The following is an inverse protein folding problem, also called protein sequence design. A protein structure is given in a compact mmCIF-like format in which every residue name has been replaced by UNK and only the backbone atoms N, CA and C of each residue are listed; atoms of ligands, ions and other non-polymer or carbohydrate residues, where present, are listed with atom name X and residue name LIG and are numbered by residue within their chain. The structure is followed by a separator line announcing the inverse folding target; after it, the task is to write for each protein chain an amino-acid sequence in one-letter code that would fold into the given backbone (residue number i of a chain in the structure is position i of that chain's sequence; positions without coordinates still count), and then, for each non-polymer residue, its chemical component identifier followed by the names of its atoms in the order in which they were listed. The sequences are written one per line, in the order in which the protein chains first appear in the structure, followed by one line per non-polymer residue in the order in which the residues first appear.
data_IF_251567150873
#
_entry.id   IF_251567150873
#
_cell.length_a   1.000
_cell.length_b   1.000
_cell.length_c   1.000
_cell.angle_alpha   90.00
_cell.angle_beta   90.00
_cell.angle_gamma   90.00
#
_symmetry.space_group_name_H-M   'P 1'
#
loop_
_entity.id
_entity.type
_entity.pdbx_description
1 polymer ?
#
# COMPACT_ATOMS: atom_id res chain seq x y z
N UNK A 1 70.32 -14.02 -35.72
CA UNK A 1 70.27 -12.46 -35.16
C UNK A 1 69.09 -12.66 -34.15
N UNK A 2 69.78 -12.73 -32.53
CA UNK A 2 68.64 -12.77 -31.40
C UNK A 2 67.97 -11.30 -31.58
N UNK A 3 66.60 -11.13 -31.28
CA UNK A 3 66.05 -9.96 -31.57
C UNK A 3 65.75 -9.32 -30.52
N UNK A 4 66.72 -8.33 -30.39
CA UNK A 4 67.33 -7.55 -28.94
C UNK A 4 66.01 -6.35 -28.34
N UNK A 5 65.09 -6.15 -29.53
CA UNK A 5 63.71 -5.62 -29.40
C UNK A 5 63.24 -6.06 -28.52
N UNK A 6 62.91 -7.35 -28.30
CA UNK A 6 62.09 -8.41 -27.47
C UNK A 6 62.52 -8.85 -26.54
N UNK A 7 63.87 -8.74 -26.21
CA UNK A 7 64.61 -8.80 -24.92
C UNK A 7 64.65 -7.20 -23.93
N UNK A 8 64.86 -6.37 -24.77
CA UNK A 8 64.73 -5.16 -24.18
C UNK A 8 63.02 -4.38 -23.73
N UNK A 9 62.12 -4.93 -24.60
CA UNK A 9 60.82 -4.84 -24.20
C UNK A 9 60.06 -5.92 -22.71
N UNK A 10 60.73 -7.13 -22.79
CA UNK A 10 60.86 -8.16 -21.44
C UNK A 10 61.72 -7.50 -20.22
N UNK A 11 62.41 -6.75 -20.94
CA UNK A 11 63.31 -6.20 -19.17
C UNK A 11 62.58 -5.08 -18.54
N UNK A 12 62.38 -4.07 -19.41
CA UNK A 12 61.48 -2.87 -19.18
C UNK A 12 59.81 -3.22 -18.67
N UNK A 13 59.23 -4.39 -19.22
CA UNK A 13 57.81 -4.88 -18.54
C UNK A 13 58.43 -5.14 -16.79
N UNK A 14 59.38 -5.91 -16.81
CA UNK A 14 59.60 -6.68 -15.43
C UNK A 14 60.16 -5.76 -13.94
N UNK A 15 60.57 -4.62 -14.50
CA UNK A 15 60.66 -3.39 -13.34
C UNK A 15 59.61 -2.74 -13.24
N UNK A 16 58.22 -2.73 -13.83
CA UNK A 16 57.14 -1.95 -13.72
C UNK A 16 56.26 -3.25 -12.04
N UNK A 17 56.44 -4.11 -11.75
CA UNK A 17 56.16 -5.09 -10.81
C UNK A 17 56.91 -5.30 -9.96
N UNK A 18 58.24 -4.56 -9.64
CA UNK A 18 59.06 -4.62 -8.59
C UNK A 18 58.33 -4.09 -7.81
N UNK A 19 58.79 -4.86 -6.82
CA UNK A 19 58.30 -4.69 -5.06
C UNK A 19 59.13 -2.93 -5.01
N UNK A 20 58.52 -1.79 -4.59
CA UNK A 20 59.05 -1.04 -4.07
C UNK A 20 59.44 -1.30 -2.41
N UNK A 21 61.06 -0.37 -2.48
CA UNK A 21 61.34 -1.02 -1.06
C UNK A 21 60.53 -0.92 -0.24
N UNK A 22 60.56 -1.99 0.93
CA UNK A 22 59.98 -2.74 2.38
C UNK A 22 59.55 -1.10 3.04
N UNK A 23 61.09 -0.62 2.99
CA UNK A 23 60.48 1.10 3.75
C UNK A 23 59.74 2.00 3.23
N UNK A 24 59.73 2.02 1.70
CA UNK A 24 58.80 3.03 1.37
C UNK A 24 57.69 2.71 1.34
N UNK A 25 56.91 1.15 1.44
CA UNK A 25 55.91 1.37 1.71
C UNK A 25 55.36 1.30 3.18
N UNK A 26 56.28 0.92 4.05
CA UNK A 26 55.90 1.35 5.94
C UNK A 26 55.69 2.39 5.56
N UNK A 27 56.38 3.52 5.31
CA UNK A 27 56.35 5.12 5.35
C UNK A 27 55.10 5.51 4.97
N UNK A 28 54.74 4.72 3.27
CA UNK A 28 53.58 4.97 3.01
C UNK A 28 52.18 4.40 3.68
N UNK A 29 52.52 3.52 4.44
CA UNK A 29 51.45 2.89 5.80
C UNK A 29 51.27 3.68 7.12
N UNK A 30 52.45 4.07 6.76
CA UNK A 30 52.39 5.02 8.75
C UNK A 30 51.67 6.30 8.13
N UNK A 31 52.24 6.81 7.09
CA UNK A 31 50.99 8.36 6.46
C UNK A 31 49.39 8.43 6.32
N UNK A 32 48.84 7.07 6.01
CA UNK A 32 47.42 6.72 5.57
C UNK A 32 47.49 6.48 7.06
N UNK A 33 48.07 5.82 7.75
CA UNK A 33 47.19 5.39 9.64
C UNK A 33 47.38 6.90 9.73
N UNK A 34 48.09 7.93 9.70
CA UNK A 34 47.76 9.00 10.26
C UNK A 34 46.72 10.13 9.56
N UNK A 35 46.13 9.23 9.10
CA UNK A 35 45.28 10.13 7.88
C UNK A 35 45.01 11.11 7.20
N UNK A 36 46.17 11.17 6.97
CA UNK A 36 46.74 11.72 5.27
C UNK A 36 45.92 11.03 3.86
N UNK A 37 45.83 12.08 2.66
CA UNK A 37 45.16 11.63 1.90
C UNK A 37 46.08 10.56 0.93
N UNK A 38 45.70 9.93 0.19
CA UNK A 38 46.79 8.76 -0.82
C UNK A 38 47.50 10.16 -1.87
N UNK A 39 47.01 11.01 -2.32
CA UNK A 39 47.06 11.99 -2.79
C UNK A 39 48.38 12.70 -2.59
N UNK A 40 48.50 13.33 -1.16
CA UNK A 40 49.14 13.87 0.04
C UNK A 40 50.81 12.78 0.24
N UNK A 41 49.88 11.80 0.53
CA UNK A 41 51.09 11.03 0.66
C UNK A 41 52.00 10.38 -0.85
N UNK A 42 51.33 10.32 -1.76
CA UNK A 42 52.14 9.90 -3.06
C UNK A 42 52.92 11.37 -3.54
N UNK A 43 52.84 12.27 -3.35
CA UNK A 43 53.27 14.11 -3.62
C UNK A 43 54.61 14.16 -2.73
N UNK A 44 54.40 13.34 -1.47
CA UNK A 44 54.98 14.06 -0.39
C UNK A 44 56.31 12.76 -0.57
N UNK A 45 55.93 11.59 -0.45
CA UNK A 45 57.15 10.40 -0.83
C UNK A 45 57.15 10.51 -2.32
N UNK A 46 56.86 10.95 -3.37
CA UNK A 46 57.28 10.61 -4.78
C UNK A 46 56.61 9.29 -5.64
N UNK A 47 55.92 8.74 -4.91
CA UNK A 47 55.40 7.29 -4.85
C UNK A 47 54.03 7.82 -6.10
N UNK A 48 53.62 6.70 -6.66
CA UNK A 48 52.41 6.69 -7.77
C UNK A 48 51.55 7.03 -7.20
N UNK A 49 50.22 7.88 -7.15
CA UNK A 49 48.83 7.29 -6.59
C UNK A 49 48.38 6.47 -6.39
N UNK A 50 48.54 6.03 -7.88
CA UNK A 50 48.36 4.60 -7.88
C UNK A 50 48.76 3.52 -6.80
N UNK A 51 49.80 3.32 -6.43
CA UNK A 51 50.70 1.99 -5.13
C UNK A 51 50.03 2.75 -4.07
N UNK A 52 49.93 4.10 -3.90
CA UNK A 52 49.23 4.73 -2.18
C UNK A 52 47.57 4.36 -2.45
N UNK A 53 47.40 3.91 -3.28
CA UNK A 53 45.90 3.54 -3.25
C UNK A 53 45.58 2.05 -3.20
N UNK A 54 46.58 1.40 -3.69
CA UNK A 54 47.06 0.06 -3.52
C UNK A 54 47.38 -0.62 -2.21
N UNK A 55 48.28 0.30 -1.34
CA UNK A 55 48.48 -0.18 -0.06
C UNK A 55 47.49 0.06 0.92
N UNK A 56 46.86 1.37 0.59
CA UNK A 56 45.76 2.40 1.58
C UNK A 56 44.20 1.38 1.25
N UNK A 57 43.94 0.47 0.40
CA UNK A 57 42.92 -0.18 0.58
C UNK A 57 43.53 -1.81 0.78
N UNK A 58 44.68 -2.17 0.64
CA UNK A 58 45.28 -3.61 1.49
C UNK A 58 45.06 -3.02 3.56
N UNK A 59 45.21 -1.80 3.94
CA UNK A 59 45.06 -1.62 5.31
C UNK A 59 43.95 -0.55 5.61
N UNK A 60 43.09 -0.86 4.92
CA UNK A 60 41.34 0.14 4.96
C UNK A 60 40.53 -0.07 6.11
N UNK A 61 41.09 -1.05 7.03
CA UNK A 61 40.82 -1.10 8.49
C UNK A 61 41.11 -0.19 8.97
N UNK A 62 42.68 0.59 9.07
CA UNK A 62 43.56 0.93 9.98
C UNK A 62 43.47 2.45 9.47
N UNK A 63 42.83 2.91 8.19
CA UNK A 63 42.97 3.97 7.79
C UNK A 63 41.68 4.71 8.21
N UNK A 64 41.85 6.01 8.96
CA UNK A 64 40.65 6.81 9.09
C UNK A 64 39.61 7.27 8.27
N UNK A 65 38.42 7.35 7.93
CA UNK A 65 37.54 7.30 7.16
C UNK A 65 38.45 9.32 6.88
N UNK A 66 37.90 9.01 5.42
CA UNK A 66 37.70 10.41 4.02
C UNK A 66 37.54 11.48 4.65
N UNK A 67 37.90 12.80 5.04
CA UNK A 67 36.93 13.82 5.49
C UNK A 67 35.62 13.95 4.82
N UNK A 68 34.67 13.86 5.03
CA UNK A 68 33.01 14.22 4.39
C UNK A 68 33.13 15.40 4.05
N UNK A 69 32.97 15.74 2.66
CA UNK A 69 32.81 17.16 2.59
C UNK A 69 31.95 17.90 2.91
N UNK A 70 31.51 19.63 2.55
CA UNK A 70 30.62 19.81 3.57
C UNK A 70 28.92 19.07 3.25
N UNK A 71 28.27 19.08 3.95
CA UNK A 71 27.42 18.71 4.17
C UNK A 71 25.99 19.33 3.28
N UNK A 72 25.03 18.82 3.00
CA UNK A 72 24.18 19.35 2.10
C UNK A 72 22.98 20.16 2.63
N UNK A 73 22.87 21.19 2.24
CA UNK A 73 21.84 22.10 3.02
C UNK A 73 20.80 21.32 2.92
N UNK A 74 19.77 20.90 1.77
CA UNK A 74 18.73 20.09 1.85
C UNK A 74 18.64 18.71 2.45
N UNK A 75 18.11 18.56 3.39
CA UNK A 75 18.04 17.05 4.33
C UNK A 75 17.35 16.01 3.07
N UNK A 76 18.04 14.73 3.59
CA UNK A 76 17.67 13.53 2.48
C UNK A 76 16.19 12.92 2.77
N UNK A 77 15.15 13.49 4.13
CA UNK A 77 13.85 13.43 4.04
C UNK A 77 12.69 14.33 2.97
N UNK A 78 13.45 15.36 3.02
CA UNK A 78 12.96 16.73 2.38
C UNK A 78 13.21 16.61 0.71
N UNK A 79 14.34 15.64 0.43
CA UNK A 79 14.36 15.18 -1.06
C UNK A 79 13.36 13.89 -1.56
N UNK A 80 13.49 13.00 -0.38
CA UNK A 80 12.51 12.22 -0.57
C UNK A 80 11.26 12.54 -0.97
N UNK A 81 10.31 13.64 0.10
CA UNK A 81 9.29 13.67 -0.49
C UNK A 81 8.88 14.66 -1.36
N UNK A 82 10.30 15.71 -1.76
CA UNK A 82 10.17 16.25 -3.29
C UNK A 82 9.92 15.74 -4.40
N UNK A 83 10.96 14.49 -4.51
CA UNK A 83 11.00 13.26 -5.84
C UNK A 83 9.65 12.96 -5.69
N UNK A 84 8.59 12.42 -4.26
CA UNK A 84 7.27 11.84 -4.75
C UNK A 84 6.23 13.03 -5.17
N UNK A 85 6.50 14.40 -4.39
CA UNK A 85 5.20 14.87 -5.15
C UNK A 85 5.64 15.27 -6.06
N UNK A 86 6.98 15.42 -7.18
CA UNK A 86 7.22 15.94 -8.65
C UNK A 86 6.27 14.44 -9.19
N UNK A 87 7.11 13.38 -8.52
CA UNK A 87 6.31 12.01 -9.28
C UNK A 87 4.55 12.11 -9.25
N UNK A 88 4.34 12.38 -8.48
CA UNK A 88 3.00 12.42 -8.09
C UNK A 88 2.01 13.54 -9.25
N UNK A 89 3.07 14.51 -9.38
CA UNK A 89 2.34 15.38 -10.08
C UNK A 89 1.61 16.53 -9.65
N UNK A 90 1.60 16.70 -8.45
CA UNK A 90 1.80 17.37 -7.18
C UNK A 90 2.32 18.67 -7.38
N UNK A 91 3.96 18.76 -7.44
CA UNK A 91 4.74 19.85 -8.15
C UNK A 91 4.91 19.80 -9.45
N UNK A 92 4.43 20.72 -10.04
CA UNK A 92 4.79 20.67 -11.57
C UNK A 92 6.37 21.79 -11.87
N UNK A 93 5.96 22.75 -11.13
CA UNK A 93 7.30 23.84 -11.66
C UNK A 93 8.09 23.65 -10.51
N UNK A 94 9.73 24.02 -11.11
CA UNK A 94 10.93 23.83 -10.49
C UNK A 94 10.83 25.22 -9.10
N UNK A 95 9.94 26.38 -9.87
CA UNK A 95 9.69 27.44 -8.69
C UNK A 95 9.12 26.56 -7.30
N UNK A 96 8.20 26.05 -7.51
CA UNK A 96 7.61 25.45 -6.74
C UNK A 96 7.80 24.41 -5.52
N UNK A 97 8.85 23.51 -6.18
CA UNK A 97 9.87 22.76 -5.59
C UNK A 97 10.87 23.59 -5.03
N UNK A 98 11.19 24.99 -5.40
CA UNK A 98 12.36 25.73 -4.16
C UNK A 98 11.93 25.86 -3.50
N UNK A 99 10.51 26.96 -2.79
CA UNK A 99 9.42 27.14 -1.80
C UNK A 99 9.06 25.91 -1.09
N UNK A 100 9.22 24.77 -1.76
CA UNK A 100 8.58 23.20 -0.65
C UNK A 100 9.81 23.46 0.46
N UNK A 101 10.84 23.15 -0.52
CA UNK A 101 12.82 22.92 0.03
C UNK A 101 12.76 24.41 1.24
N UNK A 102 12.87 25.56 0.69
CA UNK A 102 12.64 26.49 1.93
C UNK A 102 12.01 26.58 2.97
N UNK A 103 10.81 25.93 2.75
CA UNK A 103 9.97 26.12 3.94
C UNK A 103 10.17 25.03 5.08
N UNK A 104 10.62 23.61 4.43
CA UNK A 104 11.33 22.61 4.94
C UNK A 104 12.33 22.80 5.82
N UNK A 105 13.50 23.23 5.33
CA UNK A 105 14.91 23.18 5.55
C UNK A 105 15.67 24.51 5.24
N UNK A 106 14.60 26.02 5.64
CA UNK A 106 15.17 27.13 5.58
C UNK A 106 16.16 27.77 4.22
N UNK A 107 16.31 26.57 3.44
CA UNK A 107 17.66 26.94 2.73
C UNK A 107 16.97 27.12 0.90
N UNK A 108 17.77 28.15 0.77
CA UNK A 108 17.36 28.88 -0.25
C UNK A 108 18.09 28.26 -1.35
N UNK A 109 17.35 27.33 -1.98
CA UNK A 109 17.85 26.45 -2.99
C UNK A 109 17.22 26.73 -4.65
N UNK A 110 18.14 27.30 -5.26
CA UNK A 110 18.02 27.62 -6.98
C UNK A 110 17.60 26.40 -7.60
N UNK A 111 16.66 26.93 -8.26
CA UNK A 111 15.93 25.32 -9.61
C UNK A 111 17.21 24.99 -10.08
N UNK A 112 18.10 24.76 -9.93
CA UNK A 112 19.35 23.96 -10.51
C UNK A 112 19.84 22.81 -9.54
N UNK A 113 19.46 23.45 -8.47
CA UNK A 113 19.88 22.53 -7.13
C UNK A 113 18.70 21.70 -6.94
N UNK A 114 17.42 22.09 -7.18
CA UNK A 114 16.33 21.28 -7.15
C UNK A 114 16.64 19.86 -8.19
N UNK A 115 16.33 20.35 -9.57
CA UNK A 115 17.22 19.45 -10.44
C UNK A 115 17.91 18.33 -10.73
N UNK A 116 18.98 18.81 -9.83
CA UNK A 116 20.12 18.25 -9.32
C UNK A 116 19.77 17.13 -8.36
N UNK A 117 18.57 17.27 -7.38
CA UNK A 117 18.28 16.33 -6.52
C UNK A 117 17.65 15.53 -6.64
N UNK A 118 16.27 15.78 -7.81
CA UNK A 118 15.26 15.26 -8.24
C UNK A 118 16.26 13.74 -9.33
N UNK A 119 17.47 14.06 -10.10
CA UNK A 119 18.13 13.26 -10.70
C UNK A 119 18.57 12.05 -9.81
N UNK A 120 19.10 12.93 -8.40
CA UNK A 120 19.87 12.08 -7.73
C UNK A 120 19.01 11.17 -7.01
N UNK A 121 17.69 11.46 -6.78
CA UNK A 121 16.16 10.64 -6.78
C UNK A 121 15.97 9.43 -7.76
N UNK A 122 16.39 9.82 -9.03
CA UNK A 122 16.36 8.70 -9.76
C UNK A 122 15.17 9.43 -10.95
N UNK A 123 14.58 10.65 -10.99
CA UNK A 123 13.58 11.15 -11.77
C UNK A 123 14.36 11.94 -12.38
N UNK A 124 13.64 11.61 -13.88
CA UNK A 124 14.21 12.28 -14.97
C UNK A 124 13.22 13.64 -15.30
N UNK A 125 13.75 14.75 -16.57
CA UNK A 125 12.83 15.29 -17.22
C UNK A 125 12.64 15.17 -18.23
N UNK A 126 11.09 15.01 -18.55
CA UNK A 126 10.84 14.91 -19.77
C UNK A 126 9.91 16.29 -20.38
N UNK A 127 9.04 16.00 -21.94
CA UNK A 127 8.39 17.56 -22.41
C UNK A 127 7.42 17.11 -22.21
N UNK A 128 6.63 17.92 -21.36
CA UNK A 128 5.22 17.54 -21.57
C UNK A 128 4.44 17.49 -22.74
N UNK A 129 3.78 16.64 -23.83
CA UNK A 129 3.18 16.76 -24.80
C UNK A 129 1.48 18.05 -24.59
N UNK A 130 1.63 18.99 -25.51
CA UNK A 130 0.20 19.73 -25.41
C UNK A 130 -0.72 18.52 -26.03
N UNK A 131 -1.59 18.25 -24.90
CA UNK A 131 -2.76 17.58 -25.14
C UNK A 131 -4.31 19.13 -25.46
N UNK A 132 -5.16 18.51 -25.99
CA UNK A 132 -6.39 19.23 -25.66
C UNK A 132 -6.95 18.92 -24.68
N UNK A 133 -7.58 20.15 -23.22
CA UNK A 133 -7.98 20.05 -22.36
C UNK A 133 -9.75 19.41 -22.59
N UNK A 134 -9.44 18.02 -22.25
CA UNK A 134 -10.43 17.43 -22.71
C UNK A 134 -11.56 17.18 -21.55
N UNK A 135 -12.77 18.01 -21.41
CA UNK A 135 -13.59 17.91 -20.17
C UNK A 135 -14.73 16.36 -20.16
N UNK A 136 -14.62 15.84 -19.41
CA UNK A 136 -15.86 14.94 -19.11
C UNK A 136 -16.77 14.78 -20.53
N UNK A 137 -17.42 16.01 -20.71
CA UNK A 137 -18.66 15.95 -21.64
C UNK A 137 -17.75 15.85 -22.99
N UNK A 138 -17.00 16.26 -23.31
CA UNK A 138 -16.29 16.19 -24.53
C UNK A 138 -15.64 14.87 -24.61
N UNK A 139 -15.50 13.90 -23.90
CA UNK A 139 -15.07 12.69 -23.87
C UNK A 139 -16.35 11.68 -24.24
N UNK A 140 -16.89 12.33 -23.23
CA UNK A 140 -18.74 11.31 -23.82
C UNK A 140 -18.90 11.73 -25.18
N UNK A 141 -19.27 12.89 -25.45
CA UNK A 141 -19.42 13.39 -27.04
C UNK A 141 -19.19 12.99 -28.34
N UNK A 142 -17.22 12.94 -27.95
CA UNK A 142 -16.34 11.83 -28.76
C UNK A 142 -16.38 10.39 -28.66
N UNK A 143 -16.92 9.93 -27.73
CA UNK A 143 -17.19 8.57 -27.85
C UNK A 143 -18.64 8.67 -28.30
N UNK A 144 -19.60 9.07 -28.31
CA UNK A 144 -20.63 8.70 -29.16
C UNK A 144 -20.60 9.03 -30.54
N UNK A 145 -19.83 10.48 -30.82
CA UNK A 145 -19.71 9.74 -32.35
C UNK A 145 -19.25 8.72 -32.96
N UNK A 146 -18.15 8.52 -32.36
CA UNK A 146 -17.18 7.43 -32.53
C UNK A 146 -17.73 5.95 -32.61
N UNK A 147 -18.58 5.99 -31.51
CA UNK A 147 -19.75 4.83 -32.08
C UNK A 147 -20.73 4.93 -32.91
N UNK A 148 -21.39 6.04 -33.02
CA UNK A 148 -22.31 6.51 -33.98
C UNK A 148 -21.89 6.06 -35.60
N UNK A 149 -20.44 5.81 -35.91
CA UNK A 149 -19.42 6.11 -37.31
C UNK A 149 -18.47 4.86 -37.02
N UNK A 150 -18.43 3.94 -36.32
CA UNK A 150 -17.75 2.55 -36.10
C UNK A 150 -17.45 1.74 -37.64
N UNK A 151 -19.19 1.34 -37.82
CA UNK A 151 -19.44 0.90 -39.07
C UNK A 151 -19.00 1.69 -40.48
N UNK A 152 -18.96 2.98 -40.21
CA UNK A 152 -18.57 3.62 -41.35
C UNK A 152 -18.19 3.45 -42.47
N UNK A 153 -18.00 3.04 -43.76
CA UNK A 153 -17.28 2.54 -45.01
C UNK A 153 -17.04 4.06 -45.48
N UNK A 154 -15.66 3.91 -46.34
CA UNK A 154 -14.83 4.72 -46.93
C UNK A 154 -15.44 5.57 -47.67
N UNK A 155 -17.02 5.09 -48.72
CA UNK A 155 -17.71 5.91 -49.14
C UNK A 155 -18.42 7.04 -48.47
N UNK A 156 -18.90 6.50 -47.75
CA UNK A 156 -20.06 7.31 -46.53
C UNK A 156 -18.85 8.51 -45.82
N UNK A 157 -17.59 8.22 -45.36
CA UNK A 157 -16.75 9.24 -45.11
C UNK A 157 -16.63 9.86 -46.17
N UNK A 158 -16.42 9.73 -47.49
CA UNK A 158 -16.42 10.88 -48.60
C UNK A 158 -17.45 11.58 -48.69
N UNK A 159 -18.73 11.61 -48.05
CA UNK A 159 -19.52 12.70 -47.96
C UNK A 159 -19.46 13.59 -46.88
N UNK A 160 -18.74 13.39 -45.92
CA UNK A 160 -18.61 14.15 -45.34
C UNK A 160 -17.46 15.21 -45.22
N UNK A 161 -17.45 16.77 -45.15
CA UNK A 161 -16.86 17.91 -45.42
C UNK A 161 -16.39 18.51 -43.82
N UNK A 162 -15.10 18.00 -43.43
CA UNK A 162 -14.68 18.86 -42.13
C UNK A 162 -14.40 20.11 -42.35
N UNK A 163 -14.71 21.12 -41.61
CA UNK A 163 -13.89 22.69 -41.52
C UNK A 163 -13.29 22.53 -40.53
N UNK A 164 -12.25 23.72 -40.01
CA UNK A 164 -12.15 24.16 -38.70
C UNK A 164 -10.84 25.43 -39.04
N UNK A 165 -10.91 26.63 -37.80
CA UNK A 165 -10.20 27.34 -38.12
C UNK A 165 -8.63 27.10 -37.45
N UNK A 166 -7.99 27.75 -38.29
CA UNK A 166 -6.49 27.93 -37.66
C UNK A 166 -6.26 28.89 -37.14
N UNK A 167 -5.33 29.55 -36.22
CA UNK A 167 -4.87 31.07 -36.25
C UNK A 167 -3.22 30.68 -36.57
N UNK A 168 -2.59 31.52 -37.27
CA UNK A 168 -1.90 32.10 -37.87
C UNK A 168 -0.75 32.42 -37.14
N UNK A 169 0.23 32.58 -36.04
CA UNK A 169 0.89 33.60 -35.37
C UNK A 169 1.83 34.03 -36.20
N UNK A 170 2.29 35.07 -35.81
CA UNK A 170 3.84 35.36 -36.22
C UNK A 170 5.18 35.27 -35.44
N UNK A 171 4.88 35.23 -34.41
CA UNK A 171 5.54 35.00 -32.90
C UNK A 171 5.41 33.62 -33.06
N UNK A 172 6.47 32.79 -32.32
CA UNK A 172 6.42 31.70 -31.83
C UNK A 172 6.04 31.33 -30.87
N UNK A 173 5.48 29.67 -30.63
CA UNK A 173 4.29 29.12 -29.58
C UNK A 173 4.70 29.19 -28.40
N UNK A 174 3.72 28.83 -27.65
CA UNK A 174 3.58 29.07 -26.23
C UNK A 174 5.31 28.04 -25.86
N UNK A 175 5.85 27.89 -24.86
CA UNK A 175 7.32 27.95 -24.32
C UNK A 175 7.27 25.95 -23.80
N UNK A 176 8.19 25.70 -23.63
CA UNK A 176 8.09 24.23 -23.24
C UNK A 176 7.63 23.99 -21.92
N UNK A 177 6.39 23.06 -21.13
CA UNK A 177 6.08 22.37 -20.43
C UNK A 177 7.32 21.00 -19.84
N UNK A 178 7.72 21.13 -18.85
CA UNK A 178 8.34 20.05 -18.77
C UNK A 178 7.55 19.24 -17.33
N UNK A 179 7.92 18.01 -17.17
CA UNK A 179 7.63 17.25 -15.74
C UNK A 179 8.34 16.22 -15.48
N UNK A 180 8.82 15.93 -14.37
CA UNK A 180 9.52 15.15 -13.92
C UNK A 180 8.79 13.71 -13.25
N UNK A 181 9.96 12.21 -13.56
CA UNK A 181 9.38 10.91 -13.30
C UNK A 181 10.48 10.02 -13.56
N UNK A 182 10.18 8.87 -12.36
CA UNK A 182 10.89 7.73 -12.80
C UNK A 182 10.58 7.13 -14.29
N UNK A 183 11.97 6.80 -14.67
CA UNK A 183 11.97 5.91 -16.35
C UNK A 183 10.75 5.09 -16.43
N UNK A 184 10.19 4.52 -15.72
CA UNK A 184 8.91 3.13 -15.62
C UNK A 184 7.23 4.10 -15.83
N UNK A 185 7.46 5.40 -15.02
CA UNK A 185 6.76 6.26 -15.30
C UNK A 185 6.23 7.17 -15.89
N UNK A 186 6.96 6.79 -17.51
CA UNK A 186 5.96 7.33 -18.80
C UNK A 186 4.48 7.50 -18.53
N UNK A 187 3.92 8.53 -17.44
CA UNK A 187 2.29 8.95 -17.67
C UNK A 187 1.92 8.90 -18.83
N UNK A 188 1.59 7.69 -19.40
CA UNK A 188 0.55 7.33 -20.52
C UNK A 188 0.75 8.18 -21.39
N UNK A 189 1.86 7.65 -22.13
CA UNK A 189 2.36 7.84 -23.30
C UNK A 189 2.76 6.53 -23.79
N UNK A 190 1.73 5.38 -23.80
CA UNK A 190 1.90 4.09 -25.36
C UNK A 190 1.94 4.82 -26.02
N UNK A 191 2.71 4.87 -27.10
CA UNK A 191 3.55 4.68 -28.50
C UNK A 191 2.32 3.71 -29.16
N UNK A 192 1.03 3.82 -29.53
CA UNK A 192 0.26 3.14 -30.39
C UNK A 192 0.94 2.90 -32.07
N UNK A 193 1.55 1.34 -32.02
CA UNK A 193 2.37 1.28 -32.68
C UNK A 193 0.94 1.28 -34.11
N UNK A 194 1.95 1.58 -35.52
CA UNK A 194 0.68 1.57 -36.51
C UNK A 194 -0.49 2.49 -36.22
N UNK A 195 -1.17 2.28 -37.45
CA UNK A 195 -2.49 2.91 -37.73
C UNK A 195 -3.45 2.63 -36.43
N UNK A 196 -3.93 3.49 -35.98
CA UNK A 196 -5.50 3.11 -34.94
C UNK A 196 -6.71 2.70 -35.97
N UNK A 197 -7.31 1.61 -36.03
CA UNK A 197 -8.53 1.05 -36.01
C UNK A 197 -9.37 1.67 -35.34
N UNK A 198 -10.74 1.84 -35.80
CA UNK A 198 -12.38 2.62 -35.64
C UNK A 198 -12.32 1.80 -33.71
N UNK A 199 -12.23 0.46 -33.76
CA UNK A 199 -12.39 0.21 -32.75
C UNK A 199 -11.34 0.51 -31.43
N UNK A 200 -9.85 0.28 -32.14
CA UNK A 200 -8.96 0.62 -30.99
C UNK A 200 -9.36 2.08 -30.60
N UNK A 201 -9.44 3.26 -31.77
CA UNK A 201 -9.88 4.27 -31.48
C UNK A 201 -11.02 4.65 -30.27
N UNK A 202 -11.98 3.62 -30.11
CA UNK A 202 -13.06 3.38 -29.12
C UNK A 202 -12.65 2.65 -27.76
N UNK A 203 -11.39 1.75 -27.86
CA UNK A 203 -11.05 1.36 -27.04
C UNK A 203 -9.91 2.46 -26.21
N UNK A 204 -9.61 3.09 -26.92
CA UNK A 204 -8.80 4.63 -26.05
C UNK A 204 -9.76 5.47 -25.36
N UNK A 205 -10.69 5.62 -26.31
CA UNK A 205 -11.97 6.74 -25.96
C UNK A 205 -12.60 6.41 -24.34
N UNK A 206 -13.10 4.86 -24.72
CA UNK A 206 -13.63 4.06 -23.26
C UNK A 206 -12.28 4.48 -21.80
N UNK A 207 -11.41 3.94 -22.63
CA UNK A 207 -10.01 4.61 -20.87
C UNK A 207 -10.37 5.74 -20.60
N UNK A 208 -10.57 6.71 -21.54
CA UNK A 208 -10.40 7.72 -21.08
C UNK A 208 -11.35 8.39 -20.66
N UNK A 209 -12.54 7.93 -20.97
CA UNK A 209 -13.69 8.34 -19.74
C UNK A 209 -13.66 7.32 -18.58
N UNK A 210 -13.53 5.70 -18.76
CA UNK A 210 -13.54 5.32 -17.21
C UNK A 210 -12.59 5.09 -16.79
N UNK A 211 -11.39 5.23 -16.72
CA UNK A 211 -10.28 5.86 -16.42
C UNK A 211 -9.80 7.48 -16.26
N UNK A 212 -10.91 7.93 -15.97
CA UNK A 212 -10.32 9.49 -15.06
C UNK A 212 -9.69 8.82 -14.12
N UNK A 213 -8.47 9.21 -14.12
CA UNK A 213 -7.34 9.43 -12.63
C UNK A 213 -8.15 9.59 -11.74
N UNK A 214 -9.08 10.08 -11.52
CA UNK A 214 -9.99 9.89 -10.08
C UNK A 214 -10.25 8.98 -10.05
N UNK A 215 -11.06 8.68 -11.35
CA UNK A 215 -11.66 6.95 -11.44
C UNK A 215 -10.45 5.81 -10.77
N UNK A 216 -9.54 5.54 -11.27
CA UNK A 216 -8.62 4.77 -10.34
C UNK A 216 -8.46 4.62 -8.93
N UNK A 217 -8.70 5.79 -7.88
CA UNK A 217 -8.55 5.80 -6.74
C UNK A 217 -10.30 5.87 -6.71
N UNK A 218 -11.24 6.33 -7.38
CA UNK A 218 -12.74 5.90 -6.97
C UNK A 218 -12.74 4.40 -7.21
N UNK A 219 -12.45 3.86 -8.34
CA UNK A 219 -12.78 2.61 -8.70
C UNK A 219 -12.00 1.60 -7.58
N UNK A 220 -10.29 2.22 -7.09
CA UNK A 220 -10.13 1.05 -5.82
C UNK A 220 -10.78 1.30 -4.45
N UNK A 221 -11.68 2.43 -4.28
CA UNK A 221 -11.95 3.01 -3.31
C UNK A 221 -13.32 2.03 -3.84
N UNK A 222 -14.14 2.21 -4.43
CA UNK A 222 -15.47 1.55 -4.86
C UNK A 222 -15.27 0.50 -4.57
N UNK A 223 -14.54 -0.09 -5.41
CA UNK A 223 -13.84 -2.06 -4.92
C UNK A 223 -13.74 -1.81 -3.94
N UNK A 224 -13.05 -1.43 -2.86
CA UNK A 224 -12.72 -1.60 -1.75
C UNK A 224 -14.00 -1.28 -0.63
N UNK A 225 -14.68 -0.22 -1.08
CA UNK A 225 -16.03 -0.01 -0.27
C UNK A 225 -17.10 -1.15 -0.78
N UNK A 226 -17.49 -1.30 -2.36
CA UNK A 226 -18.21 -2.72 -2.91
C UNK A 226 -17.65 -4.21 -1.95
N UNK A 227 -16.58 -4.56 -1.86
CA UNK A 227 -15.80 -5.49 -0.92
C UNK A 227 -16.20 -5.57 0.16
N UNK A 228 -16.13 -4.38 0.95
CA UNK A 228 -16.37 -3.71 2.45
C UNK A 228 -17.90 -4.23 2.49
N UNK A 229 -18.91 -3.50 1.42
CA UNK A 229 -20.54 -3.85 1.22
C UNK A 229 -20.60 -5.59 1.28
N UNK A 230 -20.38 -6.35 0.65
CA UNK A 230 -20.36 -7.36 0.34
C UNK A 230 -19.55 -8.24 1.70
N UNK A 231 -18.57 -7.80 2.48
CA UNK A 231 -18.15 -8.19 3.72
C UNK A 231 -19.48 -7.87 4.91
N UNK A 232 -19.95 -6.32 4.92
CA UNK A 232 -20.74 -6.22 5.43
C UNK A 232 -22.09 -6.74 5.17
N UNK A 233 -22.72 -6.70 3.83
CA UNK A 233 -23.67 -7.60 3.51
C UNK A 233 -24.01 -8.96 4.10
N UNK A 234 -22.83 -9.91 4.20
CA UNK A 234 -22.91 -11.27 4.65
C UNK A 234 -22.64 -11.29 5.93
N UNK A 235 -23.26 -9.91 6.48
CA UNK A 235 -23.38 -9.91 8.03
C UNK A 235 -24.49 -9.09 8.40
N UNK A 236 -25.56 -8.75 7.14
CA UNK A 236 -26.45 -7.96 7.50
C UNK A 236 -27.68 -8.94 7.22
N UNK A 237 -28.05 -10.24 6.96
CA UNK A 237 -29.17 -11.04 7.47
C UNK A 237 -28.92 -12.09 8.32
N UNK A 238 -28.00 -11.35 9.70
CA UNK A 238 -28.24 -11.98 11.30
C UNK A 238 -28.09 -10.93 12.07
N UNK A 239 -28.84 -10.38 12.31
CA UNK A 239 -28.71 -9.44 14.17
C UNK A 239 -28.91 -10.65 14.90
N UNK A 240 -27.71 -11.19 15.12
CA UNK A 240 -28.07 -11.78 16.28
C UNK A 240 -27.60 -11.36 17.30
N UNK A 241 -28.61 -10.64 17.55
CA UNK A 241 -28.21 -10.18 19.40
C UNK A 241 -27.94 -11.36 20.34
N UNK A 242 -26.91 -11.32 20.82
CA UNK A 242 -25.88 -12.22 21.74
C UNK A 242 -27.16 -12.36 22.89
N UNK A 243 -27.49 -14.04 22.87
CA UNK A 243 -28.66 -14.50 23.86
C UNK A 243 -27.79 -15.41 24.26
N UNK A 244 -28.57 -15.56 25.73
CA UNK A 244 -28.14 -16.84 26.18
C UNK A 244 -29.20 -17.74 26.22
N UNK A 245 -28.90 -19.10 25.94
CA UNK A 245 -29.17 -20.27 26.02
C UNK A 245 -28.97 -21.32 26.72
N UNK A 246 -30.40 -22.06 27.08
CA UNK A 246 -30.28 -23.18 27.47
C UNK A 246 -31.02 -24.85 26.65
N UNK A 247 -30.34 -25.55 27.11
CA UNK A 247 -31.28 -27.02 26.06
C UNK A 247 -31.59 -27.45 26.89
N UNK A 248 -32.49 -28.14 26.61
CA UNK A 248 -33.75 -29.13 27.14
C UNK A 248 -33.37 -30.47 26.89
N UNK A 249 -33.22 -31.86 27.10
CA UNK A 249 -33.42 -33.13 26.80
C UNK A 249 -34.19 -33.96 27.33
N UNK A 250 -35.30 -34.83 26.54
CA UNK A 250 -36.18 -35.92 26.64
C UNK A 250 -35.08 -36.98 26.76
N UNK A 251 -35.55 -38.31 27.39
CA UNK A 251 -34.87 -39.43 27.70
C UNK A 251 -35.11 -40.16 26.10
N UNK A 252 -35.92 -39.73 25.21
CA UNK A 252 -35.69 -40.33 23.48
C UNK A 252 -34.24 -39.63 22.87
N UNK A 253 -33.79 -38.65 23.67
CA UNK A 253 -33.32 -37.64 22.97
C UNK A 253 -33.23 -36.44 22.10
N UNK A 254 -34.61 -36.52 22.09
CA UNK A 254 -35.29 -35.18 21.61
C UNK A 254 -34.61 -34.11 22.00
N UNK A 255 -33.78 -33.04 21.69
CA UNK A 255 -33.52 -31.70 22.07
C UNK A 255 -34.36 -29.88 21.99
N UNK A 256 -34.46 -29.57 23.07
CA UNK A 256 -35.10 -28.19 22.25
C UNK A 256 -34.64 -27.34 22.88
N UNK A 257 -34.24 -26.09 22.10
CA UNK A 257 -33.40 -24.91 22.49
C UNK A 257 -33.68 -24.10 22.98
N UNK A 258 -33.58 -23.36 23.99
CA UNK A 258 -34.16 -22.08 24.65
C UNK A 258 -33.32 -20.81 24.93
N UNK A 259 -33.75 -19.78 23.85
CA UNK A 259 -32.87 -18.46 23.61
C UNK A 259 -33.54 -17.11 24.39
N UNK A 260 -32.75 -16.77 25.19
CA UNK A 260 -32.96 -15.34 26.01
C UNK A 260 -32.09 -14.38 25.83
N UNK A 261 -32.61 -13.03 25.23
CA UNK A 261 -31.42 -11.93 25.45
C UNK A 261 -30.42 -11.16 26.49
N UNK A 262 -29.18 -11.23 26.11
CA UNK A 262 -28.42 -10.96 27.57
C UNK A 262 -28.54 -9.92 28.17
N UNK A 263 -29.60 -9.11 28.21
CA UNK A 263 -29.83 -7.84 28.90
C UNK A 263 -31.36 -8.60 30.01
N UNK A 264 -31.72 -9.74 29.67
CA UNK A 264 -32.74 -10.34 30.75
C UNK A 264 -33.06 -11.52 30.78
N UNK A 265 -33.78 -11.87 32.24
CA UNK A 265 -33.97 -13.10 32.62
C UNK A 265 -35.22 -13.55 32.92
N UNK A 266 -35.39 -14.56 32.09
CA UNK A 266 -36.73 -15.43 31.96
C UNK A 266 -36.84 -16.45 33.19
N UNK A 267 -38.04 -16.75 33.12
CA UNK A 267 -38.54 -18.05 34.01
C UNK A 267 -39.78 -18.70 33.22
N UNK A 268 -39.24 -20.10 32.66
CA UNK A 268 -39.81 -21.12 32.22
C UNK A 268 -40.59 -22.40 32.88
N UNK A 269 -41.76 -22.26 32.53
CA UNK A 269 -42.60 -23.45 33.09
C UNK A 269 -42.05 -24.75 32.39
N UNK A 270 -41.62 -26.33 33.15
CA UNK A 270 -41.08 -27.45 32.48
C UNK A 270 -41.92 -28.68 32.84
N UNK A 271 -43.34 -28.05 33.73
CA UNK A 271 -43.63 -29.41 34.13
C UNK A 271 -44.82 -30.28 33.40
N UNK A 272 -44.98 -29.79 32.06
CA UNK A 272 -45.46 -30.45 31.20
C UNK A 272 -44.78 -31.19 30.15
N UNK A 273 -43.48 -31.04 30.66
CA UNK A 273 -42.00 -31.20 29.50
C UNK A 273 -41.40 -32.44 30.04
N UNK A 274 -41.36 -33.64 29.85
CA UNK A 274 -40.70 -34.64 30.05
C UNK A 274 -39.06 -34.41 29.95
N UNK A 275 -38.29 -33.40 31.16
CA UNK A 275 -36.92 -33.19 30.57
C UNK A 275 -36.47 -33.81 31.83
N UNK A 276 -35.44 -35.01 30.82
CA UNK A 276 -34.32 -35.63 31.59
C UNK A 276 -32.67 -35.25 31.98
N UNK A 277 -32.34 -33.79 31.19
CA UNK A 277 -31.22 -33.35 31.11
C UNK A 277 -31.32 -31.99 30.96
N UNK A 278 -30.96 -31.07 31.39
CA UNK A 278 -30.77 -29.49 31.44
C UNK A 278 -29.49 -29.12 31.24
N UNK A 279 -28.95 -28.70 30.15
CA UNK A 279 -27.42 -28.20 29.75
C UNK A 279 -27.61 -26.32 29.55
N UNK A 280 -26.52 -25.86 30.40
CA UNK A 280 -26.33 -24.38 29.81
C UNK A 280 -25.20 -24.26 29.47
N UNK A 281 -25.01 -23.96 27.85
CA UNK A 281 -23.98 -23.71 27.09
C UNK A 281 -23.75 -21.76 27.31
N UNK A 282 -24.28 -21.62 28.29
CA UNK A 282 -24.01 -20.02 28.55
C UNK A 282 -22.83 -20.11 29.59
N UNK A 283 -21.99 -20.04 29.44
CA UNK A 283 -20.74 -19.63 30.26
C UNK A 283 -20.26 -18.06 30.43
N UNK A 284 -19.90 -17.67 32.06
CA UNK A 284 -19.54 -16.71 32.54
C UNK A 284 -20.83 -16.40 33.15
N UNK A 285 -21.55 -15.09 33.05
CA UNK A 285 -22.56 -13.97 33.70
C UNK A 285 -23.85 -14.72 33.66
N UNK A 286 -24.22 -15.73 33.14
CA UNK A 286 -25.29 -16.75 33.05
C UNK A 286 -25.36 -18.01 34.13
N UNK A 287 -26.26 -17.41 34.80
CA UNK A 287 -26.76 -18.63 36.14
C UNK A 287 -27.88 -19.28 35.45
N UNK A 288 -28.38 -20.61 35.26
CA UNK A 288 -29.92 -21.55 35.18
C UNK A 288 -29.67 -22.08 36.80
N UNK A 289 -30.82 -21.37 37.02
CA UNK A 289 -31.65 -22.05 38.40
C UNK A 289 -32.86 -22.55 38.23
N UNK A 290 -33.13 -23.75 39.03
CA UNK A 290 -33.79 -25.04 38.68
C UNK A 290 -34.72 -25.43 40.18
N UNK A 291 -36.29 -25.49 39.52
CA UNK A 291 -37.33 -25.50 40.73
C UNK A 291 -38.00 -26.39 40.67
N UNK A 292 -38.58 -26.78 41.55
CA UNK A 292 -39.46 -28.00 41.78
C UNK A 292 -41.28 -27.04 41.91
N UNK A 293 -40.90 -25.88 41.84
CA UNK A 293 -42.25 -24.94 41.74
C UNK A 293 -42.57 -24.67 40.06
N UNK A 294 -43.93 -24.40 39.95
CA UNK A 294 -43.64 -24.18 38.55
C UNK A 294 -43.77 -22.77 37.81
N UNK A 295 -43.47 -21.61 39.18
CA UNK A 295 -43.28 -20.15 38.61
C UNK A 295 -41.86 -19.58 38.89
N UNK A 296 -40.77 -20.28 39.60
CA UNK A 296 -39.55 -19.58 39.57
C UNK A 296 -39.64 -19.26 40.86
N UNK A 297 -40.19 -19.83 41.74
CA UNK A 297 -39.97 -19.23 43.19
C UNK A 297 -39.73 -20.68 44.18
N UNK A 298 -39.03 -20.27 45.24
CA UNK A 298 -38.52 -20.95 46.63
C UNK A 298 -37.10 -21.77 46.73
N UNK A 299 -36.96 -22.50 47.18
CA UNK A 299 -35.69 -23.18 47.06
C UNK A 299 -35.22 -23.44 45.39
N UNK A 300 -34.37 -23.67 45.56
CA UNK A 300 -33.60 -23.72 43.86
C UNK A 300 -32.08 -24.45 44.19
N UNK A 301 -31.60 -25.34 43.04
CA UNK A 301 -30.59 -25.90 42.33
C UNK A 301 -29.81 -25.29 41.28
N UNK A 302 -29.00 -24.49 41.13
CA UNK A 302 -27.59 -24.34 40.37
C UNK A 302 -27.30 -24.70 39.41
N UNK A 303 -27.26 -24.76 38.10
CA UNK A 303 -26.74 -25.54 37.01
C UNK A 303 -25.75 -24.72 36.28
N UNK A 304 -24.02 -25.34 36.43
CA UNK A 304 -23.40 -24.43 36.05
C UNK A 304 -22.83 -25.03 34.91
N UNK A 305 -22.91 -26.32 33.93
CA UNK A 305 -22.74 -26.52 32.83
C UNK A 305 -24.14 -27.73 32.73
N UNK A 306 -24.42 -28.86 33.36
CA UNK A 306 -24.84 -30.14 32.94
C UNK A 306 -25.90 -30.11 34.19
N UNK A 307 -26.89 -30.53 34.43
CA UNK A 307 -28.08 -31.34 35.31
C UNK A 307 -28.69 -32.75 34.62
N UNK A 308 -28.29 -33.86 34.91
CA UNK A 308 -29.18 -35.25 34.93
C UNK A 308 -29.91 -35.64 35.91
N UNK A 309 -30.93 -35.91 35.44
CA UNK A 309 -32.15 -36.91 35.98
C UNK A 309 -33.36 -35.31 36.47
N UNK A 310 -33.50 -34.57 35.88
CA UNK A 310 -34.04 -33.66 35.75
C UNK A 310 -35.32 -33.24 35.78
N UNK A 311 -36.08 -34.69 35.73
CA UNK A 311 -37.62 -34.94 35.54
C UNK A 311 -38.35 -34.55 37.17
N UNK A 312 -38.07 -33.68 37.93
CA UNK A 312 -38.29 -33.37 38.89
C UNK A 312 -38.40 -31.83 39.22
N UNK A 313 -37.83 -31.61 37.77
CA UNK A 313 -37.69 -29.89 37.32
C UNK A 313 -39.43 -29.40 36.88
N UNK A 314 -39.94 -28.48 37.86
CA UNK A 314 -41.38 -28.16 37.17
C UNK A 314 -41.05 -26.53 36.37
N UNK A 315 -39.73 -26.23 37.00
CA UNK A 315 -39.92 -24.42 36.64
C UNK A 315 -37.75 -24.34 36.09
N UNK A 316 -37.51 -23.37 34.99
CA UNK A 316 -36.55 -22.68 35.62
C UNK A 316 -36.43 -21.63 34.77
N UNK A 317 -35.28 -20.97 35.39
CA UNK A 317 -34.45 -19.81 35.51
C UNK A 317 -33.03 -19.30 35.14
N UNK A 318 -33.16 -18.98 33.50
CA UNK A 318 -31.75 -18.40 32.91
C UNK A 318 -31.82 -17.34 32.28
N UNK A 319 -30.86 -16.62 31.95
CA UNK A 319 -30.18 -15.33 31.58
C UNK A 319 -29.03 -14.90 32.53
N UNK A 320 -29.30 -13.36 32.33
CA UNK A 320 -28.15 -12.58 33.19
C UNK A 320 -28.39 -12.98 34.85
N UNK A 321 -27.60 -12.76 35.37
CA UNK A 321 -27.19 -13.07 36.91
C UNK A 321 -27.57 -11.79 37.56
N UNK A 322 -28.42 -11.59 38.40
CA UNK A 322 -28.59 -10.49 39.40
C UNK A 322 -29.76 -9.63 39.08
N UNK A 323 -30.37 -9.80 37.73
CA UNK A 323 -31.62 -9.93 37.63
C UNK A 323 -32.80 -10.70 38.22
N UNK A 324 -34.32 -9.71 38.12
CA UNK A 324 -35.55 -10.56 38.01
C UNK A 324 -35.97 -11.14 37.11
N UNK A 325 -36.24 -12.67 37.20
CA UNK A 325 -36.60 -13.37 36.52
C UNK A 325 -38.41 -12.53 35.89
N UNK A 326 -38.03 -12.83 34.27
CA UNK A 326 -39.82 -12.75 33.91
C UNK A 326 -40.36 -13.81 33.12
N UNK A 327 -41.73 -13.76 33.69
CA UNK A 327 -42.69 -14.88 33.46
C UNK A 327 -42.61 -16.02 34.68
N UNK A 328 -43.28 -17.13 34.99
CA UNK A 328 -43.87 -17.83 33.31
C UNK A 328 -45.15 -17.51 32.98
N UNK A 329 -45.08 -16.84 31.48
CA UNK A 329 -46.39 -16.51 30.88
C UNK A 329 -47.23 -18.02 30.44
N UNK A 330 -47.12 -19.34 30.60
CA UNK A 330 -47.67 -20.32 30.30
C UNK A 330 -46.69 -21.45 30.36
N UNK A 331 -47.05 -22.49 30.42
CA UNK A 331 -46.70 -24.19 30.56
C UNK A 331 -46.98 -24.71 29.06
N UNK A 332 -46.24 -24.68 27.90
CA UNK A 332 -46.08 -25.50 26.72
C UNK A 332 -45.17 -26.42 27.03
N UNK A 333 -46.02 -27.86 26.26
CA UNK A 333 -44.53 -29.25 26.31
C UNK A 333 -44.05 -28.93 25.33
N UNK A 334 -42.65 -28.20 25.49
CA UNK A 334 -41.34 -28.22 24.47
C UNK A 334 -41.06 -29.51 23.27
N UNK A 335 -41.57 -31.08 23.74
CA UNK A 335 -41.25 -31.85 22.65
C UNK A 335 -42.13 -32.45 22.55
N UNK A 336 -43.53 -31.82 22.12
CA UNK A 336 -44.55 -32.33 21.34
C UNK A 336 -44.40 -32.23 19.65
#
# INVERSE_FOLDING_TARGET
MIDLTNYLVSLAINKRDEPLAPETTNNVKQQLNLGRSARDVANNLKVSVSFSLKVRNSIKENVPFPKSGRPSKISKDTRKVLARQFNNGITQSLQDGQRMVQSADGGQGHARTVRRHLQKEGLKEYVQQKRPGLTLNHRKDRLKFAKAHLHWNVEQWKTVMFSDESTISRVRSFGKKFYYSTKEHKRDLSWIPGKINSEAYIDVLKDYVLASRDCHRIIEMVKALLLLTTFFASAALAQVTPSYYATLFNNAGKSEELAVPRTKRACVCLKNTQTARIMNYSGGDSVVKVFSSTDCTGKFATVTDNIYNAQWVNSMSFGRSGISSDGPYGCPNYFN
#
